data_IF_129029007657
#
_entry.id   IF_129029007657
#
_cell.length_a   1.000
_cell.length_b   1.000
_cell.length_c   1.000
_cell.angle_alpha   90.00
_cell.angle_beta   90.00
_cell.angle_gamma   90.00
#
_symmetry.space_group_name_H-M   'P 1'
#
loop_
_entity.id
_entity.type
_entity.pdbx_description
1 polymer ?
#
# COMPACT_ATOMS: atom_id res chain seq x y z
N UNK A 1 -11.40 8.48 0.88
CA UNK A 1 -12.68 9.10 0.65
C UNK A 1 -12.85 10.23 0.72
N UNK A 2 -13.46 10.18 2.38
CA UNK A 2 -13.68 11.67 3.39
C UNK A 2 -12.97 12.23 3.16
N UNK A 3 -11.28 12.39 3.51
CA UNK A 3 -10.52 13.43 3.67
C UNK A 3 -10.15 13.97 1.86
N UNK A 4 -10.25 13.12 0.41
CA UNK A 4 -10.21 13.72 -0.41
C UNK A 4 -11.37 14.49 -0.83
N UNK A 5 -12.35 14.33 -0.45
CA UNK A 5 -14.15 15.30 -0.48
C UNK A 5 -13.95 16.58 -0.01
N UNK A 6 -13.23 16.47 1.28
CA UNK A 6 -12.87 17.60 1.88
C UNK A 6 -12.10 18.44 1.66
N UNK A 7 -11.42 18.47 0.59
CA UNK A 7 -10.32 19.37 -0.13
C UNK A 7 -10.76 20.21 -1.30
N UNK A 8 -10.27 21.42 -1.17
CA UNK A 8 -10.80 21.56 -2.53
C UNK A 8 -9.56 21.55 -4.15
N UNK A 9 -10.13 21.99 -5.00
CA UNK A 9 -9.26 21.72 -6.28
C UNK A 9 -8.27 22.16 -6.27
N UNK A 10 -7.59 23.21 -5.63
CA UNK A 10 -6.16 23.20 -5.41
C UNK A 10 -5.80 22.71 -4.84
N UNK A 11 -5.78 22.10 -3.59
CA UNK A 11 -5.72 21.11 -2.68
C UNK A 11 -4.93 19.89 -3.43
N UNK A 12 -6.12 19.54 -3.98
CA UNK A 12 -6.45 18.14 -4.81
C UNK A 12 -5.51 18.18 -6.03
N UNK A 13 -4.84 18.89 -6.78
CA UNK A 13 -4.01 19.66 -7.50
C UNK A 13 -2.44 18.99 -7.09
N UNK A 14 -2.27 19.41 -6.11
CA UNK A 14 -1.07 18.89 -4.99
C UNK A 14 -0.36 17.87 -4.67
N UNK A 15 -2.12 16.62 -5.13
CA UNK A 15 -1.93 15.64 -3.71
C UNK A 15 -2.19 14.02 -4.71
N UNK A 16 -1.64 13.31 -4.45
CA UNK A 16 -2.12 11.62 -4.94
C UNK A 16 -2.22 10.76 -4.10
N UNK A 17 -2.78 9.93 -4.02
CA UNK A 17 -3.60 8.74 -3.04
C UNK A 17 -3.11 7.21 -4.13
N UNK A 18 -1.52 6.83 -3.90
CA UNK A 18 -1.69 5.17 -3.87
C UNK A 18 -1.81 4.58 -3.29
N UNK A 19 -2.13 3.43 -3.31
CA UNK A 19 -2.17 1.82 -2.79
C UNK A 19 -0.80 0.98 -3.42
N UNK A 20 -0.13 0.13 -2.87
CA UNK A 20 0.58 -1.04 -2.84
C UNK A 20 0.53 -2.00 -2.17
N UNK A 21 0.36 -3.06 -3.00
CA UNK A 21 -0.31 -4.16 -2.94
C UNK A 21 1.32 -5.30 -1.96
N UNK A 22 0.65 -5.90 -0.38
CA UNK A 22 1.26 -6.84 -0.19
C UNK A 22 1.65 -8.08 -0.74
N UNK A 23 0.54 -8.61 -1.43
CA UNK A 23 -0.22 -10.03 -2.20
C UNK A 23 0.12 -9.94 -3.57
N UNK A 24 0.94 -9.47 -4.44
CA UNK A 24 1.02 -9.08 -5.72
C UNK A 24 0.98 -10.39 -6.27
N UNK A 25 1.00 -11.67 -6.13
CA UNK A 25 0.70 -12.90 -6.36
C UNK A 25 -1.29 -13.15 -6.89
N UNK A 26 -1.37 -12.19 -6.14
CA UNK A 26 -3.22 -12.54 -6.34
C UNK A 26 -3.70 -11.07 -6.46
N UNK A 27 -2.88 -9.97 -6.41
CA UNK A 27 -3.60 -8.75 -6.87
C UNK A 27 -2.54 -8.30 -7.92
N UNK A 28 -3.07 -8.86 -9.04
CA UNK A 28 -2.63 -7.95 -10.05
C UNK A 28 -3.59 -7.25 -10.69
N UNK A 29 -3.09 -6.60 -11.72
CA UNK A 29 -3.59 -5.20 -12.40
C UNK A 29 -5.54 -5.75 -12.39
N UNK A 30 -5.57 -6.71 -13.30
CA UNK A 30 -7.07 -6.84 -13.20
C UNK A 30 -8.06 -6.79 -12.22
N UNK A 31 -7.65 -7.30 -10.63
CA UNK A 31 -7.79 -8.18 -9.49
C UNK A 31 -8.18 -6.12 -8.85
N UNK A 32 -7.21 -5.77 -8.80
CA UNK A 32 -6.86 -4.42 -8.34
C UNK A 32 -8.33 -3.05 -9.35
N UNK A 33 -8.20 -3.48 -10.50
CA UNK A 33 -9.22 -2.56 -11.69
C UNK A 33 -10.58 -2.66 -10.63
N UNK A 34 -11.03 -4.19 -10.71
CA UNK A 34 -12.36 -4.48 -10.45
C UNK A 34 -12.74 -3.80 -8.74
N UNK A 35 -11.11 -4.07 -8.08
CA UNK A 35 -11.67 -3.30 -6.68
C UNK A 35 -11.83 -2.25 -6.55
N UNK A 36 -10.93 -1.33 -7.00
CA UNK A 36 -11.30 -0.14 -7.08
C UNK A 36 -12.31 0.68 -7.70
N UNK A 37 -13.18 0.38 -8.61
CA UNK A 37 -14.92 0.01 -9.63
C UNK A 37 -15.51 -0.16 -7.88
N UNK A 38 -15.22 -1.39 -7.42
CA UNK A 38 -16.30 -1.58 -6.63
C UNK A 38 -16.20 -0.64 -5.63
N UNK A 39 -15.16 -0.08 -4.70
CA UNK A 39 -15.28 0.16 -3.44
C UNK A 39 -15.57 1.66 -4.00
N UNK A 40 -15.50 2.22 -5.37
CA UNK A 40 -15.36 3.78 -6.08
C UNK A 40 -14.49 4.43 -5.35
N UNK A 41 -13.18 3.61 -5.16
CA UNK A 41 -11.40 4.47 -4.99
C UNK A 41 -11.12 4.79 -5.91
N UNK A 42 -10.73 6.31 -6.13
CA UNK A 42 -10.32 7.04 -7.25
C UNK A 42 -8.68 6.95 -6.80
N UNK A 43 -8.09 5.73 -6.15
CA UNK A 43 -6.40 6.03 -5.79
C UNK A 43 -5.91 5.67 -7.00
N UNK A 44 -4.52 5.42 -7.25
CA UNK A 44 -4.11 4.48 -7.90
C UNK A 44 -3.71 3.56 -7.31
N UNK A 45 -3.61 2.00 -7.80
CA UNK A 45 -3.22 0.89 -7.21
C UNK A 45 -2.07 0.25 -7.73
N UNK A 46 -1.07 0.01 -7.27
CA UNK A 46 0.43 -0.34 -7.73
C UNK A 46 0.76 -1.54 -7.28
N UNK A 47 1.03 -2.62 -8.27
CA UNK A 47 0.92 -4.15 -8.69
C UNK A 47 2.39 -4.61 -9.09
N UNK A 48 2.80 -5.53 -9.41
CA UNK A 48 4.42 -5.99 -9.98
C UNK A 48 3.26 -7.51 -11.26
N UNK A 49 3.93 -6.82 -12.69
CA UNK A 49 3.58 -8.03 -13.63
C UNK A 49 4.72 -9.30 -13.84
N UNK A 50 5.62 -9.37 -12.99
CA UNK A 50 6.51 -10.19 -12.89
C UNK A 50 6.77 -10.68 -11.23
N UNK A 51 5.99 -11.66 -11.05
CA UNK A 51 6.57 -11.64 -9.18
C UNK A 51 7.10 -13.08 -8.97
N UNK A 52 8.24 -13.46 -9.87
CA UNK A 52 9.23 -14.22 -9.93
C UNK A 52 10.27 -13.94 -8.99
N UNK A 53 10.61 -14.50 -8.07
CA UNK A 53 12.20 -14.42 -6.78
C UNK A 53 12.67 -13.50 -7.43
N UNK A 54 13.50 -13.53 -8.77
CA UNK A 54 14.24 -12.93 -9.12
C UNK A 54 14.11 -11.66 -10.36
N UNK A 55 12.72 -11.24 -10.55
CA UNK A 55 12.25 -10.45 -11.55
C UNK A 55 13.05 -8.94 -10.88
N UNK A 56 13.52 -8.17 -11.33
CA UNK A 56 13.31 -6.87 -10.94
C UNK A 56 12.20 -6.19 -10.62
N UNK A 57 11.50 -6.16 -11.36
CA UNK A 57 9.87 -5.74 -10.45
C UNK A 57 9.33 -6.41 -8.89
N UNK A 58 9.58 -7.78 -8.87
CA UNK A 58 9.41 -8.22 -7.59
C UNK A 58 10.70 -7.31 -7.18
N UNK A 59 11.79 -7.44 -7.08
CA UNK A 59 13.06 -7.12 -5.92
C UNK A 59 12.91 -5.47 -6.00
N UNK A 60 12.01 -4.26 -7.04
CA UNK A 60 11.43 -3.11 -6.24
C UNK A 60 10.39 -3.29 -5.53
N UNK A 61 9.41 -4.06 -5.34
CA UNK A 61 8.61 -4.01 -4.98
C UNK A 61 8.83 -4.52 -3.92
N UNK A 62 9.59 -5.55 -3.45
CA UNK A 62 10.17 -5.72 -2.05
C UNK A 62 11.05 -4.73 -1.60
N UNK A 63 11.68 -3.61 -1.99
CA UNK A 63 12.82 -2.48 -1.59
C UNK A 63 11.62 -1.85 -0.91
N UNK A 64 10.53 -1.39 -1.81
CA UNK A 64 9.97 -0.53 -1.23
C UNK A 64 9.37 -0.84 0.50
N UNK A 65 8.76 -1.83 0.39
CA UNK A 65 8.44 -2.52 1.76
C UNK A 65 9.48 -2.33 2.65
N UNK A 66 10.71 -2.79 2.42
CA UNK A 66 12.00 -2.65 3.26
C UNK A 66 12.23 -1.14 3.95
N UNK A 67 11.83 -0.50 2.24
CA UNK A 67 11.88 1.03 2.64
C UNK A 67 11.27 2.19 3.67
N UNK A 68 10.07 1.42 3.61
CA UNK A 68 8.94 2.31 3.90
C UNK A 68 8.72 1.07 5.60
N UNK A 69 9.10 0.41 5.98
CA UNK A 69 9.26 -0.71 6.97
C UNK A 69 8.10 -1.27 7.06
N UNK A 70 7.61 -2.09 5.64
CA UNK A 70 5.97 -2.93 5.78
C UNK A 70 6.72 -4.31 5.89
N UNK A 71 6.37 -5.01 7.52
CA UNK A 71 6.45 -6.25 7.20
C UNK A 71 5.28 -6.71 6.96
N UNK A 72 5.54 -7.99 6.39
CA UNK A 72 4.51 -9.07 6.45
C UNK A 72 4.95 -10.94 6.44
N UNK A 73 3.76 -11.70 7.32
CA UNK A 73 4.05 -12.98 6.88
C UNK A 73 3.13 -13.88 6.04
N UNK A 74 3.25 -14.60 5.18
CA UNK A 74 2.17 -16.03 4.62
C UNK A 74 2.03 -16.67 5.46
N UNK A 75 0.33 -16.76 6.02
CA UNK A 75 0.16 -18.16 6.63
C UNK A 75 -0.85 -18.86 5.73
N UNK A 76 0.07 -20.38 5.45
CA UNK A 76 -0.57 -21.15 4.82
C UNK A 76 -1.87 -22.13 5.84
N UNK A 77 -2.41 -22.27 4.90
CA UNK A 77 -3.70 -23.20 5.84
C UNK A 77 -3.65 -24.75 5.52
N UNK A 78 -2.47 -24.99 5.42
CA UNK A 78 -1.64 -26.55 5.39
C UNK A 78 -0.95 -27.15 6.67
N UNK A 79 -1.63 -28.37 7.12
CA UNK A 79 -1.16 -28.95 8.13
C UNK A 79 0.72 -29.15 8.07
N UNK A 80 0.94 -28.54 6.95
CA UNK A 80 2.85 -28.66 6.67
C UNK A 80 3.26 -27.46 7.03
N UNK A 81 4.21 -27.36 8.10
CA UNK A 81 5.11 -26.21 8.65
C UNK A 81 6.20 -26.13 7.92
N UNK A 82 6.03 -25.48 6.24
CA UNK A 82 6.87 -25.19 5.72
C UNK A 82 7.21 -23.80 6.00
N UNK A 83 8.44 -23.20 6.84
CA UNK A 83 8.58 -21.90 7.00
C UNK A 83 9.43 -21.58 6.50
N UNK A 84 8.93 -20.68 4.83
CA UNK A 84 10.22 -19.88 3.84
C UNK A 84 9.40 -18.54 4.14
N UNK A 85 10.43 -17.72 5.42
CA UNK A 85 9.49 -16.51 5.53
C UNK A 85 9.30 -15.35 3.94
N UNK A 86 9.52 -15.65 2.68
CA UNK A 86 9.11 -14.91 1.83
C UNK A 86 9.17 -15.46 0.03
N UNK A 87 8.44 -16.66 0.43
CA UNK A 87 8.09 -17.61 -0.68
C UNK A 87 6.59 -17.99 -0.75
N UNK A 88 6.20 -17.50 -1.33
CA UNK A 88 4.63 -17.63 -1.93
C UNK A 88 4.12 -19.48 -2.13
N UNK A 89 2.96 -19.13 -1.78
CA UNK A 89 2.56 -20.68 -1.83
C UNK A 89 1.79 -20.97 -3.04
N UNK A 90 1.92 -22.35 -3.49
CA UNK A 90 1.27 -22.83 -4.85
C UNK A 90 -0.30 -22.90 -4.62
N UNK A 91 -0.56 -22.75 -3.30
CA UNK A 91 -2.18 -22.65 -3.41
C UNK A 91 -2.87 -21.37 -3.20
N UNK A 92 -4.20 -21.43 -3.71
CA UNK A 92 -4.69 -20.07 -3.53
C UNK A 92 -5.19 -19.69 -2.01
N UNK A 93 -5.18 -20.68 -1.22
CA UNK A 93 -5.47 -20.86 0.09
C UNK A 93 -4.30 -20.36 1.19
N UNK A 94 -4.57 -19.35 1.45
CA UNK A 94 -3.18 -18.57 2.48
C UNK A 94 -3.99 -17.24 2.85
N UNK A 95 -3.42 -16.80 4.31
CA UNK A 95 -3.33 -15.47 4.59
C UNK A 95 -2.20 -14.73 4.29
N UNK A 96 -2.47 -12.99 4.12
CA UNK A 96 -1.47 -12.65 4.56
C UNK A 96 -1.39 -11.97 5.38
N UNK A 97 -1.04 -11.88 6.79
CA UNK A 97 -0.61 -11.21 7.86
C UNK A 97 0.35 -10.09 7.99
N UNK A 98 -0.36 -8.55 7.67
CA UNK A 98 1.13 -7.92 7.52
C UNK A 98 0.66 -6.54 8.33
N UNK A 99 1.69 -5.76 8.30
CA UNK A 99 1.71 -3.98 9.23
C UNK A 99 0.92 -3.05 8.20
N UNK A 100 0.17 -2.76 8.68
CA UNK A 100 -1.19 -1.90 8.48
C UNK A 100 -0.47 -0.33 9.00
N UNK A 101 -0.07 0.98 7.62
CA UNK A 101 0.26 1.99 7.77
C UNK A 101 0.01 2.70 6.76
N UNK A 102 0.01 3.85 6.67
CA UNK A 102 -0.18 4.99 5.84
C UNK A 102 1.09 5.72 6.02
N UNK A 103 1.61 6.50 5.28
CA UNK A 103 2.92 6.94 4.64
C UNK A 103 2.58 8.43 4.29
N UNK A 104 2.77 9.33 4.77
CA UNK A 104 2.94 10.89 4.04
C UNK A 104 4.46 11.22 2.98
N UNK A 105 4.34 11.52 2.17
CA UNK A 105 5.53 11.62 1.35
C UNK A 105 5.71 13.47 1.21
N UNK A 106 6.48 14.62 1.16
CA UNK A 106 6.72 15.64 0.81
C UNK A 106 6.55 15.98 -0.57
N UNK A 107 6.79 17.26 -1.39
CA UNK A 107 6.80 17.54 -2.76
C UNK A 107 8.38 17.22 -3.15
N UNK A 108 9.56 17.12 -2.01
CA UNK A 108 10.59 17.03 -1.70
C UNK A 108 11.02 14.99 -2.30
N UNK A 109 10.04 14.32 -1.84
CA UNK A 109 10.50 12.84 -1.65
C UNK A 109 10.88 12.24 -0.88
N UNK A 110 10.43 13.01 0.44
CA UNK A 110 10.85 12.70 1.67
C UNK A 110 10.05 11.90 2.65
N UNK A 111 9.89 11.18 3.29
CA UNK A 111 9.11 10.48 4.16
C UNK A 111 8.72 11.54 5.24
N UNK A 112 7.94 12.00 5.79
CA UNK A 112 7.80 13.10 6.35
C UNK A 112 6.64 12.37 7.72
N UNK A 113 5.82 11.50 7.45
CA UNK A 113 4.92 11.38 8.38
C UNK A 113 4.72 9.86 8.68
N UNK A 114 3.98 9.19 9.29
CA UNK A 114 3.51 7.37 9.44
C UNK A 114 2.60 7.34 10.79
N UNK A 115 1.46 6.96 10.06
CA UNK A 115 0.63 6.96 10.55
C UNK A 115 0.31 5.21 11.21
N UNK A 116 0.02 4.94 11.92
CA UNK A 116 -0.41 3.23 11.88
C UNK A 116 -1.65 3.36 12.44
N UNK A 117 -2.11 2.07 11.51
CA UNK A 117 -3.46 1.70 11.53
C UNK A 117 -4.48 1.98 12.73
N UNK A 118 -3.83 1.74 13.58
CA UNK A 118 -5.05 1.60 14.60
C UNK A 118 -4.91 2.78 15.48
N UNK A 119 -3.98 3.97 15.01
CA UNK A 119 -3.64 5.77 15.71
C UNK A 119 -4.56 6.22 14.85
N UNK A 120 -5.00 5.58 14.12
CA UNK A 120 -5.85 6.89 12.33
C UNK A 120 -7.26 7.83 13.18
N UNK A 121 -6.37 8.91 13.22
CA UNK A 121 -7.84 9.70 13.19
C UNK A 121 -7.32 10.80 12.43
N UNK A 122 -8.57 11.08 11.77
CA UNK A 122 -8.67 11.29 10.46
C UNK A 122 -8.56 13.01 10.42
N UNK A 123 -9.34 13.54 11.43
CA UNK A 123 -8.79 14.87 11.34
C UNK A 123 -7.14 15.43 11.40
N UNK A 124 -6.69 14.92 12.45
CA UNK A 124 -5.38 14.93 12.56
C UNK A 124 -4.39 14.60 10.97
N UNK A 125 -4.57 13.59 10.68
CA UNK A 125 -4.24 13.33 9.11
C UNK A 125 -4.36 14.23 7.78
N UNK A 126 -5.56 14.57 7.90
CA UNK A 126 -6.09 15.58 7.25
C UNK A 126 -5.39 16.95 7.45
N UNK A 127 -5.01 17.09 8.74
CA UNK A 127 -4.44 18.47 9.11
C UNK A 127 -2.73 18.41 8.73
N UNK A 128 -2.31 17.25 9.08
CA UNK A 128 -0.78 16.98 8.48
C UNK A 128 -0.49 16.97 7.32
N UNK A 129 -1.84 16.65 6.37
CA UNK A 129 -1.74 16.46 4.71
C UNK A 129 -1.54 18.29 4.33
N UNK A 130 -2.80 19.25 5.14
CA UNK A 130 -3.14 20.38 4.59
C UNK A 130 -1.44 21.14 5.39
N UNK A 131 -0.84 20.50 6.13
CA UNK A 131 0.19 21.08 6.45
C UNK A 131 1.42 21.25 5.03
N UNK A 132 1.34 19.93 4.41
CA UNK A 132 2.75 19.58 3.59
C UNK A 132 2.17 20.38 2.37
N UNK A 133 0.89 20.34 2.30
CA UNK A 133 0.21 21.06 0.99
C UNK A 133 0.71 22.73 0.58
N UNK A 134 0.97 23.43 1.79
CA UNK A 134 0.69 24.52 2.27
C UNK A 134 2.65 24.60 2.22
N UNK A 135 3.50 24.01 2.12
CA UNK A 135 4.48 24.10 1.48
C UNK A 135 4.68 24.28 -0.05
N UNK A 136 3.91 23.28 -1.00
CA UNK A 136 4.60 23.47 -2.71
C UNK A 136 3.70 25.05 -2.81
#
# INVERSE_FOLDING_TARGET
>A
RYIHESLNESQLEKLEFLTITVDPWRDNTTILEEWKQSTKSNWTHLTVADTQPNSPEMSTLAQVWTDFDVGFKIEENTNESNTSARHHPSSYDYNIAHSTGTVIIDHEGNQRIWWGDYDWIIDLVKEDILNLVSEI
#
